data_IF_329148134770
#
_entry.id   IF_329148134770
#
_cell.length_a   1.000
_cell.length_b   1.000
_cell.length_c   1.000
_cell.angle_alpha   90.00
_cell.angle_beta   90.00
_cell.angle_gamma   90.00
#
_symmetry.space_group_name_H-M   'P 1'
#
loop_
_entity.id
_entity.type
_entity.pdbx_description
1 polymer ?
#
# COMPACT_ATOMS: atom_id res chain seq x y z
N UNK A 1 -49.66 -45.78 -11.36
CA UNK A 1 -48.62 -45.13 -12.65
C UNK A 1 -47.51 -44.60 -12.38
N UNK A 2 -46.32 -45.18 -12.44
CA UNK A 2 -44.98 -44.59 -12.70
C UNK A 2 -44.98 -43.75 -13.79
N UNK A 3 -44.88 -42.47 -13.29
CA UNK A 3 -44.50 -41.45 -14.32
C UNK A 3 -42.96 -41.87 -14.94
N UNK A 4 -43.21 -41.73 -16.20
CA UNK A 4 -41.67 -42.49 -16.83
C UNK A 4 -40.87 -40.95 -16.81
N UNK A 5 -39.82 -40.91 -16.01
CA UNK A 5 -38.98 -39.57 -15.98
C UNK A 5 -38.99 -39.45 -17.35
N UNK A 6 -38.82 -38.59 -18.08
CA UNK A 6 -38.29 -38.55 -19.69
C UNK A 6 -36.63 -38.49 -19.44
N UNK A 7 -36.19 -39.33 -20.78
CA UNK A 7 -35.06 -39.59 -20.67
C UNK A 7 -33.99 -37.77 -20.35
N UNK A 8 -34.64 -37.09 -21.33
CA UNK A 8 -34.20 -35.47 -21.23
C UNK A 8 -34.02 -34.96 -20.23
N UNK A 9 -34.77 -35.42 -18.88
CA UNK A 9 -34.71 -35.04 -17.96
C UNK A 9 -33.85 -35.71 -16.60
N UNK A 10 -33.30 -36.97 -16.74
CA UNK A 10 -32.33 -37.86 -16.22
C UNK A 10 -30.91 -36.84 -17.16
N UNK A 11 -30.59 -36.81 -18.24
CA UNK A 11 -29.54 -36.20 -18.90
C UNK A 11 -29.55 -34.77 -18.21
N UNK A 12 -30.04 -33.61 -18.15
CA UNK A 12 -30.59 -32.74 -17.15
C UNK A 12 -29.88 -32.74 -15.70
N UNK A 13 -30.05 -33.81 -15.29
CA UNK A 13 -29.92 -34.09 -13.62
C UNK A 13 -28.47 -34.46 -14.07
N UNK A 14 -27.86 -35.23 -14.61
CA UNK A 14 -26.87 -35.76 -15.08
C UNK A 14 -25.51 -34.71 -15.34
N UNK A 15 -26.18 -33.50 -15.90
CA UNK A 15 -25.73 -32.53 -15.85
C UNK A 15 -25.05 -31.42 -14.79
N UNK A 16 -26.32 -31.46 -14.13
CA UNK A 16 -26.23 -30.18 -12.81
C UNK A 16 -25.43 -31.21 -12.32
N UNK A 17 -25.39 -32.50 -11.85
CA UNK A 17 -24.57 -33.64 -10.75
C UNK A 17 -23.17 -32.73 -11.13
N UNK A 18 -22.78 -32.77 -12.55
CA UNK A 18 -21.37 -33.00 -13.05
C UNK A 18 -21.32 -31.23 -13.03
N UNK A 19 -21.47 -30.89 -13.12
CA UNK A 19 -21.93 -28.85 -12.63
C UNK A 19 -21.19 -29.34 -10.68
N UNK A 20 -22.01 -29.36 -10.38
CA UNK A 20 -21.98 -29.59 -8.56
C UNK A 20 -20.49 -29.86 -8.51
N UNK A 21 -20.52 -31.05 -9.07
CA UNK A 21 -18.99 -31.56 -8.64
C UNK A 21 -17.55 -30.55 -8.50
N UNK A 22 -18.16 -30.23 -10.71
CA UNK A 22 -17.04 -29.32 -10.59
C UNK A 22 -16.45 -28.35 -9.25
N UNK A 23 -18.11 -27.68 -9.31
CA UNK A 23 -17.83 -26.55 -8.07
C UNK A 23 -17.14 -27.10 -7.02
N UNK A 24 -17.55 -28.24 -6.53
CA UNK A 24 -16.65 -28.73 -5.45
C UNK A 24 -15.85 -29.49 -5.55
N UNK A 25 -14.76 -29.10 -6.57
CA UNK A 25 -13.71 -29.39 -6.94
C UNK A 25 -13.12 -28.16 -6.57
N UNK A 26 -13.41 -27.31 -7.49
CA UNK A 26 -12.81 -25.74 -7.52
C UNK A 26 -12.68 -24.95 -5.96
N UNK A 27 -13.26 -25.33 -5.38
CA UNK A 27 -13.90 -25.04 -3.60
C UNK A 27 -12.85 -25.69 -2.97
N UNK A 28 -12.42 -27.32 -2.83
CA UNK A 28 -11.77 -27.96 -2.13
C UNK A 28 -10.13 -27.12 -2.69
N UNK A 29 -9.88 -27.16 -4.06
CA UNK A 29 -8.79 -26.27 -4.93
C UNK A 29 -8.42 -25.25 -3.70
N UNK A 30 -9.63 -24.48 -3.74
CA UNK A 30 -9.37 -22.80 -3.45
C UNK A 30 -8.74 -23.15 -1.85
N UNK A 31 -9.41 -24.80 -1.22
CA UNK A 31 -9.41 -24.44 0.33
C UNK A 31 -8.18 -24.64 0.33
N UNK A 32 -7.41 -25.49 -0.09
CA UNK A 32 -5.84 -25.79 0.03
C UNK A 32 -5.25 -24.77 -0.30
N UNK A 33 -5.40 -24.02 -1.51
CA UNK A 33 -4.40 -22.60 -1.76
C UNK A 33 -4.81 -21.67 -0.92
N UNK A 34 -6.05 -21.30 0.04
CA UNK A 34 -6.24 -20.48 1.12
C UNK A 34 -5.15 -20.92 2.13
N UNK A 35 -4.89 -22.06 2.58
CA UNK A 35 -4.59 -23.19 3.80
C UNK A 35 -3.12 -22.86 3.33
N UNK A 36 -2.50 -23.18 2.95
CA UNK A 36 -1.00 -22.65 2.16
C UNK A 36 -0.48 -21.49 2.11
N UNK A 37 -1.86 -20.94 1.86
CA UNK A 37 -1.46 -18.77 1.69
C UNK A 37 -1.12 -18.51 3.52
N UNK A 38 -2.00 -19.03 4.62
CA UNK A 38 -2.36 -18.83 5.58
C UNK A 38 -1.30 -19.65 6.26
N UNK A 39 -0.73 -20.85 6.04
CA UNK A 39 0.91 -21.48 6.48
C UNK A 39 2.20 -20.22 6.07
N UNK A 40 2.07 -20.09 5.00
CA UNK A 40 3.03 -19.35 4.74
C UNK A 40 3.44 -17.86 5.58
N UNK A 41 1.89 -17.08 5.97
CA UNK A 41 2.32 -16.41 6.81
C UNK A 41 1.98 -16.59 8.18
N UNK A 42 2.04 -17.27 8.69
CA UNK A 42 2.32 -17.58 10.25
C UNK A 42 3.69 -18.14 9.82
N UNK A 43 4.15 -18.97 9.03
CA UNK A 43 5.80 -19.33 9.10
C UNK A 43 5.75 -20.98 9.28
N UNK A 44 4.14 -21.54 9.34
CA UNK A 44 4.66 -22.86 9.16
C UNK A 44 4.54 -23.52 7.94
N UNK A 45 4.87 -24.98 7.83
CA UNK A 45 4.53 -25.65 6.68
C UNK A 45 3.67 -25.75 5.83
N UNK A 46 3.83 -25.80 4.73
CA UNK A 46 2.89 -25.71 3.45
C UNK A 46 1.58 -26.59 3.74
N UNK A 47 1.96 -27.93 4.38
CA UNK A 47 1.03 -29.34 4.47
C UNK A 47 0.63 -29.05 6.02
N UNK A 48 0.67 -28.28 6.79
CA UNK A 48 0.80 -28.43 8.45
C UNK A 48 -1.26 -27.90 8.15
N UNK A 49 -1.64 -28.52 9.32
CA UNK A 49 -3.37 -28.59 9.56
C UNK A 49 -3.04 -27.67 10.84
N UNK A 50 -3.73 -26.00 10.96
CA UNK A 50 -4.00 -25.22 11.33
C UNK A 50 -5.28 -25.95 12.33
N UNK A 51 -5.38 -25.47 12.95
CA UNK A 51 -6.93 -25.71 13.59
C UNK A 51 -7.48 -23.81 13.68
N UNK A 52 -8.18 -24.17 12.35
CA UNK A 52 -8.94 -23.01 11.71
C UNK A 52 -10.59 -22.75 12.85
N UNK A 53 -11.06 -21.93 13.87
CA UNK A 53 -12.06 -21.79 14.26
C UNK A 53 -12.47 -21.32 13.59
N UNK A 54 -14.18 -21.39 13.26
CA UNK A 54 -15.32 -20.94 12.23
C UNK A 54 -15.66 -20.11 13.17
N UNK A 55 -15.04 -18.80 12.80
CA UNK A 55 -15.25 -17.51 12.87
C UNK A 55 -16.78 -17.32 12.47
N UNK A 56 -17.94 -17.36 13.52
CA UNK A 56 -18.85 -16.66 13.44
C UNK A 56 -18.84 -15.70 13.58
N UNK A 57 -18.51 -15.21 12.08
CA UNK A 57 -18.97 -13.09 11.98
C UNK A 57 -19.95 -12.53 12.14
N UNK A 58 -19.84 -11.86 13.60
CA UNK A 58 -21.20 -11.21 13.84
C UNK A 58 -21.29 -10.40 12.65
N UNK A 59 -22.46 -9.92 11.77
CA UNK A 59 -23.56 -9.40 11.37
C UNK A 59 -23.65 -7.85 11.60
N UNK A 60 -21.99 -7.39 11.01
CA UNK A 60 -22.34 -6.18 11.38
C UNK A 60 -22.90 -4.94 10.73
N UNK A 61 -23.87 -4.37 11.47
CA UNK A 61 -24.78 -3.24 10.74
C UNK A 61 -24.06 -2.54 9.74
N UNK A 62 -24.27 -2.70 8.69
CA UNK A 62 -23.58 -1.53 7.54
C UNK A 62 -23.72 -0.06 7.69
N UNK A 63 -22.36 0.38 8.18
CA UNK A 63 -22.13 1.81 8.43
C UNK A 63 -22.94 2.53 6.67
N UNK A 64 -22.57 3.95 7.16
CA UNK A 64 -22.58 5.01 6.03
C UNK A 64 -21.69 5.21 5.14
N UNK A 65 -21.51 5.13 4.24
CA UNK A 65 -20.42 4.86 3.23
C UNK A 65 -19.72 6.70 3.92
N UNK A 66 -20.17 7.82 3.83
CA UNK A 66 -19.29 8.87 4.19
C UNK A 66 -18.53 8.29 5.87
N UNK A 67 -19.40 7.84 6.50
CA UNK A 67 -18.30 7.43 7.60
C UNK A 67 -17.08 6.56 8.01
N UNK A 68 -16.78 5.93 6.57
CA UNK A 68 -16.39 4.99 6.00
C UNK A 68 -15.25 5.64 5.06
N UNK A 69 -15.02 6.64 4.52
CA UNK A 69 -14.86 7.19 4.11
C UNK A 69 -14.19 8.49 4.61
N UNK A 70 -14.74 9.07 5.83
CA UNK A 70 -14.09 9.52 6.84
C UNK A 70 -12.82 8.66 7.57
N UNK A 71 -13.29 7.68 8.02
CA UNK A 71 -12.22 6.79 8.49
C UNK A 71 -11.12 5.88 7.55
N UNK A 72 -11.41 6.51 6.66
CA UNK A 72 -10.35 6.18 5.56
C UNK A 72 -9.30 7.50 5.34
N UNK A 73 -9.77 8.39 5.23
CA UNK A 73 -9.42 9.46 4.98
C UNK A 73 -8.31 10.31 6.37
N UNK A 74 -8.37 9.89 7.47
CA UNK A 74 -7.84 10.07 9.22
C UNK A 74 -7.13 8.98 9.38
N UNK A 75 -7.15 7.83 8.79
CA UNK A 75 -6.69 6.30 8.88
C UNK A 75 -5.32 6.02 8.44
N UNK A 76 -6.03 5.84 7.08
CA UNK A 76 -5.04 5.53 5.77
C UNK A 76 -3.29 5.67 5.69
N UNK A 77 -2.44 4.91 5.72
CA UNK A 77 -1.19 5.17 5.89
C UNK A 77 -0.57 5.20 4.74
N UNK A 78 -1.21 5.27 3.63
CA UNK A 78 -0.92 5.70 2.19
C UNK A 78 -1.01 6.89 1.95
N UNK A 79 -2.32 7.68 2.64
CA UNK A 79 -2.34 8.87 2.91
C UNK A 79 -1.53 9.90 3.51
N UNK A 80 -0.43 9.56 4.70
CA UNK A 80 -0.11 9.69 5.49
C UNK A 80 1.52 9.87 5.00
N UNK A 81 1.66 8.87 4.24
CA UNK A 81 3.05 8.39 3.97
C UNK A 81 3.06 9.61 2.24
N UNK A 82 2.18 10.06 1.42
CA UNK A 82 1.88 10.62 0.42
C UNK A 82 2.34 12.27 1.24
N UNK A 83 1.25 12.79 1.93
CA UNK A 83 2.18 13.88 2.88
C UNK A 83 3.01 13.73 3.59
N UNK A 84 4.17 12.91 3.91
CA UNK A 84 5.06 12.89 4.32
C UNK A 84 5.92 13.22 3.03
N UNK A 85 5.62 12.43 1.98
CA UNK A 85 6.69 12.80 0.64
C UNK A 85 6.45 14.34 0.31
N UNK A 86 5.33 15.25 0.54
CA UNK A 86 5.06 16.80 0.05
C UNK A 86 5.93 17.18 1.16
N UNK A 87 6.30 17.28 2.81
CA UNK A 87 7.13 17.74 3.58
C UNK A 87 8.71 17.26 3.18
N UNK A 88 8.86 16.07 2.77
CA UNK A 88 10.48 15.94 1.66
C UNK A 88 10.76 16.68 1.13
N UNK A 89 9.52 17.10 -0.07
CA UNK A 89 10.49 17.86 -0.95
C UNK A 89 10.23 19.80 -0.84
N UNK A 90 9.39 20.03 0.16
CA UNK A 90 9.77 21.27 0.82
C UNK A 90 10.67 21.27 1.58
N UNK A 91 11.13 20.44 2.12
CA UNK A 91 12.57 20.32 2.82
C UNK A 91 14.18 20.43 1.99
N UNK A 92 13.53 19.51 0.71
CA UNK A 92 14.62 19.34 0.09
C UNK A 92 14.71 20.67 -0.64
N UNK A 93 13.54 21.36 -1.38
CA UNK A 93 13.61 22.74 -1.67
C UNK A 93 14.59 23.33 -0.86
N UNK A 94 14.18 23.55 0.47
CA UNK A 94 14.69 24.42 1.71
C UNK A 94 16.41 24.10 1.25
N UNK A 95 17.06 23.09 1.31
CA UNK A 95 17.63 22.01 1.33
C UNK A 95 18.85 22.78 -0.10
N UNK A 96 18.06 22.98 -1.43
CA UNK A 96 18.40 23.41 -2.42
C UNK A 96 18.70 24.71 -2.25
N UNK A 97 17.68 25.75 -2.03
CA UNK A 97 18.10 27.04 -1.54
C UNK A 97 19.24 27.36 -0.59
N UNK A 98 19.50 26.91 0.28
CA UNK A 98 20.55 27.16 1.43
C UNK A 98 21.91 27.14 0.94
N UNK A 99 21.86 26.51 -0.26
CA UNK A 99 23.78 26.92 -1.47
C UNK A 99 23.98 28.10 -1.70
N UNK A 100 22.75 28.43 -2.13
CA UNK A 100 22.88 30.13 -2.22
C UNK A 100 23.12 30.92 -1.13
N UNK A 101 22.82 30.72 0.41
CA UNK A 101 23.55 31.28 0.99
C UNK A 101 24.80 31.87 1.45
N UNK A 102 25.59 32.17 2.56
CA UNK A 102 26.65 32.34 2.76
C UNK A 102 26.83 31.32 3.59
N UNK A 103 27.84 30.64 3.01
CA UNK A 103 28.29 29.10 3.88
C UNK A 103 29.83 29.68 4.37
N UNK A 104 29.66 28.92 5.79
CA UNK A 104 30.60 29.38 6.90
C UNK A 104 31.32 27.38 6.86
N UNK A 105 32.67 27.23 6.99
CA UNK A 105 33.75 26.46 7.40
C UNK A 105 34.92 26.52 8.22
N UNK A 106 34.68 25.83 9.19
CA UNK A 106 35.93 25.71 9.89
C UNK A 106 36.71 24.41 10.02
N UNK A 107 38.39 24.41 9.60
CA UNK A 107 38.26 23.42 9.88
C UNK A 107 39.37 22.68 10.59
N UNK A 108 40.30 21.52 10.50
CA UNK A 108 41.68 21.15 11.07
C UNK A 108 42.30 20.59 10.00
N UNK A 109 43.26 20.82 9.60
CA UNK A 109 44.35 20.30 8.93
C UNK A 109 45.29 19.71 9.50
N UNK A 110 45.87 18.61 9.26
CA UNK A 110 47.20 17.69 9.45
C UNK A 110 47.40 16.74 8.70
N UNK A 111 49.01 17.36 7.95
CA UNK A 111 49.75 17.04 7.28
C UNK A 111 51.09 16.63 7.42
N UNK A 112 51.65 15.42 7.20
CA UNK A 112 53.19 14.73 7.63
C UNK A 112 53.86 15.19 6.52
N UNK A 113 54.85 16.34 6.13
CA UNK A 113 55.17 16.25 4.93
C UNK A 113 56.59 17.49 4.77
N UNK A 114 57.36 17.31 4.08
CA UNK A 114 58.73 18.06 3.56
C UNK A 114 59.00 18.78 2.47
N UNK A 115 59.36 19.97 2.17
CA UNK A 115 59.22 20.80 3.06
C UNK A 115 57.75 20.94 4.30
N UNK A 116 57.57 21.43 5.50
CA UNK A 116 56.29 21.79 6.16
C UNK A 116 56.44 23.28 6.23
N UNK A 117 55.39 23.42 6.82
CA UNK A 117 55.25 25.48 6.60
C UNK A 117 56.28 26.03 7.61
N UNK A 118 56.73 25.26 7.89
CA UNK A 118 58.46 26.00 8.72
C UNK A 118 59.74 25.79 7.50
N UNK A 119 59.46 25.71 6.34
CA UNK A 119 60.27 25.38 5.75
C UNK A 119 61.19 24.18 5.29
N UNK A 120 61.38 23.61 6.41
CA UNK A 120 62.95 22.80 6.46
C UNK A 120 62.61 21.33 6.09
N UNK A 121 63.81 21.07 6.10
CA UNK A 121 63.74 19.81 4.50
C UNK A 121 63.53 18.57 5.14
N UNK A 122 63.40 18.46 6.22
CA UNK A 122 62.50 17.25 7.40
C UNK A 122 61.43 17.02 7.41
N UNK A 123 60.92 15.71 7.37
CA UNK A 123 59.39 15.13 7.72
C UNK A 123 59.04 16.01 8.92
N UNK A 124 58.27 16.71 9.08
CA UNK A 124 57.85 17.18 10.20
C UNK A 124 56.17 17.19 10.24
N UNK A 125 55.81 17.30 11.39
CA UNK A 125 54.26 17.54 11.55
C UNK A 125 53.52 18.62 11.68
N UNK A 126 52.91 19.02 10.23
CA UNK A 126 52.41 20.34 10.03
C UNK A 126 50.55 20.28 10.64
N UNK A 127 49.99 21.03 11.02
CA UNK A 127 48.95 21.65 11.39
C UNK A 127 48.64 22.96 11.55
N UNK A 128 46.77 23.05 11.17
CA UNK A 128 46.52 24.32 10.79
C UNK A 128 44.93 24.37 10.66
N UNK A 129 44.78 25.52 11.74
CA UNK A 129 43.43 25.88 11.65
C UNK A 129 42.91 26.79 10.74
N UNK A 130 41.69 26.78 10.18
CA UNK A 130 40.96 27.52 9.33
C UNK A 130 39.53 27.71 9.58
N UNK A 131 39.11 28.84 9.17
CA UNK A 131 37.77 29.43 8.84
C UNK A 131 37.65 30.26 7.52
N UNK A 132 37.04 29.61 6.57
CA UNK A 132 36.49 30.33 5.41
C UNK A 132 35.35 30.67 5.51
N UNK A 133 34.76 31.31 4.60
CA UNK A 133 33.20 32.18 4.44
C UNK A 133 33.16 32.21 2.97
N UNK A 134 32.23 30.96 2.15
CA UNK A 134 31.87 30.93 0.77
C UNK A 134 30.70 31.91 0.68
N UNK A 135 30.39 32.75 -0.33
CA UNK A 135 29.40 33.95 -0.58
C UNK A 135 29.17 33.89 -2.03
N UNK A 136 28.22 32.93 -2.71
CA UNK A 136 28.04 32.96 -4.22
C UNK A 136 27.30 34.32 -3.92
N UNK A 137 28.21 34.97 -5.58
CA UNK A 137 27.25 36.39 -5.45
C UNK A 137 26.61 36.49 -6.87
N UNK A 138 26.93 35.65 -7.80
CA UNK A 138 26.26 35.63 -9.01
C UNK A 138 26.92 34.37 -9.82
N UNK A 139 25.20 33.92 -9.96
CA UNK A 139 25.10 32.01 -10.96
C UNK A 139 23.97 32.14 -11.54
N UNK A 140 24.19 33.06 -12.96
CA UNK A 140 23.59 33.00 -14.00
C UNK A 140 22.30 32.53 -14.07
N UNK A 141 21.21 33.15 -13.15
CA UNK A 141 20.53 33.27 -12.75
C UNK A 141 20.01 31.70 -12.58
N UNK A 142 20.95 30.68 -12.14
CA UNK A 142 20.69 28.97 -11.75
C UNK A 142 19.97 29.02 -10.26
N UNK A 143 19.69 30.41 -9.19
CA UNK A 143 19.14 30.45 -7.93
C UNK A 143 17.62 30.83 -8.67
N UNK A 144 17.07 31.28 -9.33
CA UNK A 144 15.78 31.35 -10.33
C UNK A 144 15.49 29.95 -10.12
N UNK A 145 16.19 29.13 -11.36
CA UNK A 145 15.91 28.22 -12.01
C UNK A 145 15.61 26.84 -10.74
N UNK A 146 16.80 26.91 -9.98
CA UNK A 146 16.45 25.92 -9.10
C UNK A 146 15.64 25.97 -8.25
N UNK A 147 14.91 27.22 -7.38
CA UNK A 147 13.62 27.61 -6.88
C UNK A 147 12.64 27.08 -7.73
N UNK A 148 12.50 27.58 -9.01
CA UNK A 148 11.09 27.01 -9.93
C UNK A 148 11.30 25.55 -10.02
N UNK A 149 12.48 25.09 -10.72
CA UNK A 149 12.36 23.56 -9.82
C UNK A 149 12.08 22.71 -9.22
N UNK A 150 12.01 23.50 -7.67
CA UNK A 150 12.40 22.77 -6.64
C UNK A 150 10.47 22.82 -6.05
N UNK A 151 9.95 24.40 -6.68
CA UNK A 151 8.21 24.80 -6.57
C UNK A 151 7.54 23.75 -7.61
N UNK A 152 8.20 23.10 -8.27
CA UNK A 152 7.52 22.34 -9.32
C UNK A 152 7.43 21.07 -8.55
N UNK A 153 8.95 20.34 -7.79
CA UNK A 153 8.69 18.95 -7.41
C UNK A 153 8.18 19.29 -6.36
N UNK A 154 7.34 19.96 -5.74
CA UNK A 154 6.60 20.29 -4.29
C UNK A 154 5.25 19.98 -4.70
N UNK A 155 5.08 20.54 -6.27
CA UNK A 155 3.12 20.84 -6.70
C UNK A 155 3.12 19.19 -7.39
N UNK A 156 4.46 18.58 -8.19
CA UNK A 156 4.30 17.06 -8.34
C UNK A 156 4.01 16.53 -7.28
N UNK A 157 4.36 16.03 -6.09
CA UNK A 157 4.17 15.65 -4.67
C UNK A 157 2.98 15.81 -4.06
N UNK A 158 2.22 17.04 -4.22
CA UNK A 158 1.04 17.20 -4.14
C UNK A 158 -0.21 16.99 -5.50
N UNK A 159 0.11 16.80 -6.36
CA UNK A 159 -0.89 15.96 -7.08
C UNK A 159 -0.54 14.37 -7.29
N UNK A 160 0.19 14.40 -6.50
CA UNK A 160 0.91 12.27 -6.27
C UNK A 160 -0.12 12.31 -4.85
N UNK A 161 0.04 13.22 -4.06
CA UNK A 161 -1.17 12.79 -3.06
C UNK A 161 -2.65 12.64 -3.54
N UNK A 162 -3.52 13.68 -4.27
CA UNK A 162 -4.43 14.33 -4.40
C UNK A 162 -5.04 12.26 -5.37
N UNK A 163 -3.93 12.23 -6.06
CA UNK A 163 -4.38 11.15 -6.83
C UNK A 163 -4.29 9.45 -5.55
N UNK A 164 -3.37 9.55 -4.90
CA UNK A 164 -3.67 8.53 -3.79
C UNK A 164 -4.78 8.57 -3.32
N UNK A 165 -5.45 10.03 -2.48
CA UNK A 165 -6.84 10.33 -1.84
C UNK A 165 -8.14 9.47 -2.55
N UNK A 166 -7.49 10.00 -4.29
CA UNK A 166 -8.66 9.49 -5.22
C UNK A 166 -9.08 8.32 -5.16
N UNK A 167 -7.80 7.39 -5.66
CA UNK A 167 -7.19 6.07 -5.02
C UNK A 167 -8.06 5.53 -4.31
N UNK A 168 -7.40 5.60 -3.00
CA UNK A 168 -8.06 5.39 -1.63
C UNK A 168 -9.69 5.32 -1.23
N UNK A 169 -9.98 6.41 -2.26
CA UNK A 169 -11.55 7.14 -2.24
C UNK A 169 -12.77 6.11 -3.22
N UNK A 170 -11.96 5.88 -4.12
CA UNK A 170 -12.29 4.56 -5.29
C UNK A 170 -12.57 3.54 -4.49
N UNK A 171 -11.31 2.65 -3.74
CA UNK A 171 -11.20 1.58 -3.04
C UNK A 171 -12.30 1.69 -1.74
N UNK A 172 -12.11 2.41 -1.32
CA UNK A 172 -13.17 2.91 -0.22
C UNK A 172 -14.81 2.44 -0.97
N UNK A 173 -15.48 3.07 -1.80
CA UNK A 173 -16.71 3.24 -2.76
C UNK A 173 -16.71 1.28 -3.20
N UNK A 174 -16.22 1.13 -3.87
CA UNK A 174 -15.84 0.02 -4.39
C UNK A 174 -15.95 -1.33 -2.99
N UNK A 175 -15.28 -1.49 -2.30
CA UNK A 175 -15.35 -1.76 -0.72
C UNK A 175 -16.47 -2.55 -0.39
N UNK A 176 -17.35 -1.03 0.07
CA UNK A 176 -18.18 -0.63 0.30
C UNK A 176 -19.04 -1.42 -0.25
N UNK A 177 -19.30 -1.21 -1.92
CA UNK A 177 -20.75 -1.32 -2.73
C UNK A 177 -20.74 -3.03 -2.45
N UNK A 178 -19.54 -4.02 -2.25
CA UNK A 178 -19.33 -5.26 -2.50
C UNK A 178 -19.86 -5.39 -1.37
N UNK A 179 -19.31 -5.05 -0.34
CA UNK A 179 -19.91 -5.78 0.82
C UNK A 179 -21.77 -5.28 0.68
N UNK A 180 -22.04 -4.36 0.74
CA UNK A 180 -23.94 -4.58 0.32
C UNK A 180 -23.89 -5.29 -0.67
N UNK A 181 -23.69 -5.46 -1.58
CA UNK A 181 -24.05 -7.06 -2.09
C UNK A 181 -23.84 -8.01 -1.57
N UNK A 182 -22.57 -8.14 -0.83
CA UNK A 182 -22.78 -9.47 -0.25
C UNK A 182 -23.58 -10.00 1.44
N UNK A 183 -24.03 -9.07 1.72
CA UNK A 183 -25.19 -8.91 2.82
C UNK A 183 -26.69 -9.51 2.29
N UNK A 184 -26.78 -8.52 0.77
CA UNK A 184 -28.06 -8.83 0.01
C UNK A 184 -27.99 -10.47 0.14
N UNK A 185 -26.28 -11.06 -0.90
CA UNK A 185 -26.30 -11.99 -1.39
C UNK A 185 -27.16 -12.99 0.09
N UNK A 186 -26.47 -12.93 0.85
CA UNK A 186 -26.78 -14.04 1.96
C UNK A 186 -28.11 -13.69 2.19
N UNK A 187 -28.85 -12.99 2.43
CA UNK A 187 -30.36 -13.33 2.89
C UNK A 187 -30.98 -13.50 1.69
N UNK A 188 -30.42 -13.17 0.11
CA UNK A 188 -31.14 -14.50 -0.45
C UNK A 188 -30.61 -15.62 -0.85
N UNK A 189 -29.88 -15.91 -0.41
CA UNK A 189 -29.26 -17.44 -0.14
C UNK A 189 -29.94 -18.38 0.53
N UNK A 190 -30.54 -17.50 2.40
CA UNK A 190 -31.12 -18.03 3.11
C UNK A 190 -32.62 -18.13 2.69
N UNK A 191 -33.25 -17.26 2.20
CA UNK A 191 -34.60 -17.14 1.42
C UNK A 191 -34.68 -18.37 0.95
N UNK A 192 -33.67 -18.60 -0.15
CA UNK A 192 -33.76 -19.56 -1.29
C UNK A 192 -33.74 -21.23 -0.78
N UNK A 193 -32.60 -21.30 0.38
CA UNK A 193 -32.35 -22.77 1.14
C UNK A 193 -33.80 -22.97 1.71
N UNK A 194 -34.54 -21.66 2.44
CA UNK A 194 -36.02 -22.19 2.97
C UNK A 194 -36.67 -22.74 1.56
N UNK A 195 -36.99 -21.60 0.95
CA UNK A 195 -37.74 -22.89 -0.08
C UNK A 195 -37.24 -24.14 -0.69
N UNK A 196 -36.40 -24.48 -0.79
CA UNK A 196 -35.89 -25.57 -1.02
C UNK A 196 -35.92 -26.58 -0.43
N UNK A 197 -35.68 -26.36 1.13
CA UNK A 197 -36.35 -27.13 1.89
C UNK A 197 -37.76 -27.82 2.34
N UNK A 198 -38.50 -26.26 2.10
CA UNK A 198 -40.09 -26.37 1.64
C UNK A 198 -40.46 -27.43 0.77
N UNK A 199 -39.87 -27.29 -0.72
CA UNK A 199 -39.87 -28.09 -1.48
C UNK A 199 -39.91 -29.20 -1.72
N UNK A 200 -38.73 -30.03 -0.58
CA UNK A 200 -38.03 -30.88 -0.30
C UNK A 200 -39.52 -31.77 0.55
N UNK A 201 -39.99 -31.05 1.91
CA UNK A 201 -41.16 -31.51 2.33
C UNK A 201 -42.20 -32.32 1.54
N UNK A 202 -42.58 -31.41 0.60
CA UNK A 202 -43.96 -31.54 -0.28
C UNK A 202 -43.90 -33.36 -1.00
#
# INVERSE_FOLDING_TARGET
EVQLVDRNDLLMAEVKLNDARYQLMQAENGYEVARMSLNSFVGEDFESVLPVDTLVVPIYSVGTLPGYMEQATGNRPELRMAQDKISIQESVRKLNQAQFLPQFYVGLDGSYSSPGYNFKADLDPNYAVYAKVSIPLFEWGKRRNEKRAGDYKVAIARDNYNKVKDAVSLEVQSAYYNYVQAVERVTLTENSLAKACENEEM
#
